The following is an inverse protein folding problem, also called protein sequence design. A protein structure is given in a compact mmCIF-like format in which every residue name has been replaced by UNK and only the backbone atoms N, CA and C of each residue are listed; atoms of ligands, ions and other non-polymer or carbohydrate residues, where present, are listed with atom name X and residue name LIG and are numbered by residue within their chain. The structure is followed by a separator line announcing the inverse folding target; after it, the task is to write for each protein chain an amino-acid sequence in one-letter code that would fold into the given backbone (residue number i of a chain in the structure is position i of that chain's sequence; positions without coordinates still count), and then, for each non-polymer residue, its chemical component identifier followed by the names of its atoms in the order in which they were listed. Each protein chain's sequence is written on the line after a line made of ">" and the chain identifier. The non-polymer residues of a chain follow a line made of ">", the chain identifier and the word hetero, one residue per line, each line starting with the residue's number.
data_IF_599294785110
#
_entry.id   IF_599294785110
#
_cell.length_a   1.000
_cell.length_b   1.000
_cell.length_c   1.000
_cell.angle_alpha   90.00
_cell.angle_beta   90.00
_cell.angle_gamma   90.00
#
_symmetry.space_group_name_H-M   'P 1'
#
loop_
_entity.id
_entity.type
_entity.pdbx_description
1 polymer ?
#
# COMPACT_ATOMS: atom_id res chain seq x y z
N UNK A 1 5.22 -19.34 13.59
CA UNK A 1 3.56 -17.80 13.25
C UNK A 1 3.70 -18.11 12.05
N UNK A 2 4.44 -18.37 11.13
CA UNK A 2 4.03 -18.16 9.85
C UNK A 2 3.34 -19.36 9.53
N UNK A 3 3.88 -20.76 9.88
CA UNK A 3 3.08 -22.01 9.97
C UNK A 3 1.88 -22.18 10.75
N UNK A 4 1.29 -20.93 11.49
CA UNK A 4 0.10 -21.22 11.96
C UNK A 4 -0.92 -20.44 10.75
N UNK A 5 -0.34 -18.94 10.07
CA UNK A 5 -1.27 -18.44 9.25
C UNK A 5 -1.32 -18.91 8.03
N UNK A 6 -0.47 -20.26 7.81
CA UNK A 6 -0.48 -20.76 6.41
C UNK A 6 -1.22 -22.08 6.70
N UNK A 7 -1.82 -22.71 7.65
CA UNK A 7 -2.28 -23.65 8.30
C UNK A 7 -3.85 -22.81 8.48
N UNK A 8 -4.41 -21.46 8.62
CA UNK A 8 -5.31 -21.38 8.78
C UNK A 8 -6.00 -20.74 6.70
N UNK A 9 -4.96 -20.39 6.11
CA UNK A 9 -5.16 -20.21 4.80
C UNK A 9 -5.74 -21.95 3.89
N UNK A 10 -6.75 -21.57 2.70
CA UNK A 10 -6.87 -23.21 2.32
C UNK A 10 -5.40 -23.42 1.79
N UNK A 11 -5.60 -24.45 1.46
CA UNK A 11 -4.25 -25.47 1.03
C UNK A 11 -4.82 -25.61 -0.56
N UNK A 12 -3.77 -24.75 -1.33
CA UNK A 12 -4.14 -24.76 -2.91
C UNK A 12 -4.23 -26.15 -3.38
N UNK A 13 -3.00 -27.04 -3.06
CA UNK A 13 -3.11 -28.23 -3.67
C UNK A 13 -3.99 -29.46 -3.08
N UNK A 14 -5.21 -29.06 -2.82
CA UNK A 14 -6.08 -29.62 -1.98
C UNK A 14 -7.79 -29.32 -2.78
N UNK A 15 -8.53 -29.98 -2.39
CA UNK A 15 -9.72 -29.52 -3.41
C UNK A 15 -10.62 -29.09 -1.90
N UNK A 16 -11.52 -28.01 -1.96
CA UNK A 16 -12.27 -27.55 -1.21
C UNK A 16 -13.29 -28.46 -0.92
N UNK A 17 -13.23 -28.54 0.69
CA UNK A 17 -14.14 -29.33 1.57
C UNK A 17 -14.42 -28.78 2.85
N UNK A 18 -14.81 -29.77 4.03
CA UNK A 18 -15.29 -29.17 5.18
C UNK A 18 -13.71 -29.37 5.79
N UNK A 19 -12.65 -30.30 5.59
CA UNK A 19 -11.74 -29.85 6.23
C UNK A 19 -10.31 -28.77 5.45
N UNK A 20 -10.68 -28.45 4.20
CA UNK A 20 -9.82 -27.57 3.39
C UNK A 20 -10.80 -26.49 2.70
N UNK A 21 -11.43 -25.85 3.58
CA UNK A 21 -12.84 -24.74 3.30
C UNK A 21 -11.93 -23.51 2.78
N UNK A 22 -12.88 -23.24 1.52
CA UNK A 22 -12.39 -21.30 1.03
C UNK A 22 -11.79 -20.94 2.05
N UNK A 23 -10.64 -20.23 2.59
CA UNK A 23 -10.22 -19.11 3.45
C UNK A 23 -9.16 -18.52 2.98
N UNK A 24 -8.93 -17.34 3.26
CA UNK A 24 -8.01 -16.73 2.47
C UNK A 24 -7.09 -15.26 4.05
N UNK A 25 -6.38 -15.57 4.07
CA UNK A 25 -5.55 -14.84 5.34
C UNK A 25 -4.44 -13.78 4.12
N UNK A 26 -4.70 -12.51 4.81
CA UNK A 26 -3.90 -11.16 4.06
C UNK A 26 -3.55 -10.50 5.20
N UNK A 27 -2.26 -10.54 5.37
CA UNK A 27 -1.30 -10.17 6.06
C UNK A 27 -0.18 -8.50 5.90
N UNK A 28 -0.30 -7.74 6.56
CA UNK A 28 0.50 -6.63 6.01
C UNK A 28 1.66 -6.42 6.77
N UNK A 29 3.04 -6.74 6.43
CA UNK A 29 4.27 -6.50 7.30
C UNK A 29 5.15 -5.47 6.81
N UNK A 30 5.63 -5.10 7.75
CA UNK A 30 7.13 -4.00 7.78
C UNK A 30 8.40 -4.84 8.04
N UNK A 31 8.35 -6.32 8.32
CA UNK A 31 9.49 -6.81 8.49
C UNK A 31 9.68 -7.61 7.65
N UNK A 32 11.39 -7.41 7.73
CA UNK A 32 12.00 -8.06 6.85
C UNK A 32 12.27 -9.77 6.87
N UNK A 33 11.94 -9.96 8.10
CA UNK A 33 12.37 -11.09 8.33
C UNK A 33 11.38 -11.93 8.18
N UNK A 34 10.02 -11.73 7.92
CA UNK A 34 8.97 -11.77 7.90
C UNK A 34 9.02 -12.15 6.31
N UNK A 35 9.27 -11.82 5.26
CA UNK A 35 9.64 -11.69 3.93
C UNK A 35 10.73 -12.51 3.20
N UNK A 36 11.57 -13.07 4.74
CA UNK A 36 12.26 -13.98 3.98
C UNK A 36 12.06 -15.52 4.98
N UNK A 37 11.18 -15.23 5.20
CA UNK A 37 10.57 -16.62 6.00
C UNK A 37 9.19 -17.68 5.09
N UNK A 38 8.50 -16.59 4.21
CA UNK A 38 7.41 -17.03 4.04
C UNK A 38 7.39 -17.51 2.05
N UNK A 39 6.66 -18.20 1.60
CA UNK A 39 6.98 -18.18 0.10
C UNK A 39 6.97 -17.19 -0.82
N UNK A 40 7.43 -17.45 -1.86
CA UNK A 40 7.77 -16.28 -2.65
C UNK A 40 6.05 -15.79 -3.58
N UNK A 41 5.37 -16.60 -3.62
CA UNK A 41 3.77 -17.05 -3.99
C UNK A 41 3.18 -16.40 -2.91
N UNK A 42 3.48 -16.50 -1.91
CA UNK A 42 2.16 -15.20 -0.56
C UNK A 42 2.57 -13.55 -0.59
N UNK A 43 3.62 -13.05 -1.31
CA UNK A 43 4.38 -11.74 -1.14
C UNK A 43 3.35 -11.15 -2.41
N UNK A 44 3.25 -9.95 -1.57
CA UNK A 44 2.63 -8.62 -2.66
C UNK A 44 3.88 -7.44 -2.15
N UNK A 45 4.11 -5.97 -3.13
CA UNK A 45 4.43 -5.22 -2.55
C UNK A 45 3.48 -4.17 -3.24
N UNK A 46 3.14 -3.51 -2.37
CA UNK A 46 2.07 -2.29 -2.70
C UNK A 46 3.24 -1.45 -3.32
N UNK A 47 3.02 -0.46 -4.14
CA UNK A 47 3.74 0.43 -5.18
C UNK A 47 2.60 1.99 -5.21
N UNK A 48 3.34 2.92 -5.32
CA UNK A 48 2.32 3.85 -6.07
C UNK A 48 2.93 4.12 -7.30
N UNK A 49 1.53 4.31 -8.20
CA UNK A 49 1.46 4.26 -9.65
C UNK A 49 0.65 5.48 -9.97
N UNK A 50 1.33 6.10 -10.91
CA UNK A 50 0.25 7.24 -11.41
C UNK A 50 -0.48 6.41 -12.91
N UNK A 51 -1.95 6.86 -12.73
CA UNK A 51 -2.75 6.97 -14.04
C UNK A 51 -3.20 7.90 -14.32
N UNK A 52 -3.39 8.29 -15.67
CA UNK A 52 -4.16 9.21 -16.12
C UNK A 52 -5.75 8.93 -16.13
N UNK A 53 -6.23 9.71 -16.00
CA UNK A 53 -7.86 9.21 -15.67
C UNK A 53 -8.50 10.26 -16.46
N UNK A 54 -9.22 9.55 -17.27
CA UNK A 54 -10.09 10.66 -18.38
C UNK A 54 -11.25 10.98 -17.65
N UNK A 55 -11.95 10.20 -16.56
CA UNK A 55 -13.11 11.37 -15.64
C UNK A 55 -12.92 12.31 -15.30
N UNK A 56 -11.49 12.59 -14.52
CA UNK A 56 -10.84 14.13 -14.03
C UNK A 56 -10.22 14.48 -14.70
N UNK A 57 -9.84 14.46 -16.35
CA UNK A 57 -8.85 14.70 -17.30
C UNK A 57 -7.36 15.09 -16.22
N UNK A 58 -6.82 14.38 -15.60
CA UNK A 58 -5.71 15.16 -15.43
C UNK A 58 -5.25 13.51 -14.00
N UNK A 59 -3.84 13.39 -13.82
CA UNK A 59 -3.06 12.47 -13.30
C UNK A 59 -3.52 12.09 -11.83
N UNK A 60 -3.93 10.79 -11.50
CA UNK A 60 -4.29 10.52 -10.20
C UNK A 60 -2.98 9.43 -9.63
N UNK A 61 -3.02 9.63 -8.36
CA UNK A 61 -1.99 8.24 -7.99
C UNK A 61 -2.75 7.74 -7.04
N UNK A 62 -2.37 5.87 -7.90
CA UNK A 62 -3.04 4.86 -7.08
C UNK A 62 -2.12 4.06 -6.44
N UNK A 63 -2.26 2.59 -5.71
CA UNK A 63 -1.68 1.56 -4.78
C UNK A 63 -2.05 0.52 -5.74
N UNK A 64 -0.57 0.59 -7.21
CA UNK A 64 -0.79 -0.85 -7.31
C UNK A 64 0.02 -2.26 -6.42
N UNK A 65 -0.04 -2.87 -6.89
CA UNK A 65 0.11 -4.56 -6.12
C UNK A 65 0.69 -5.31 -7.51
N UNK A 66 1.95 -5.57 -6.78
CA UNK A 66 3.07 -6.35 -7.39
C UNK A 66 3.62 -7.85 -6.75
N UNK A 67 3.58 -8.61 -7.70
CA UNK A 67 4.00 -10.07 -7.59
C UNK A 67 5.07 -10.61 -7.72
N UNK A 68 5.41 -11.29 -6.81
CA UNK A 68 6.93 -12.06 -7.23
C UNK A 68 7.48 -12.74 -8.42
N UNK A 69 8.50 -12.69 -9.29
CA UNK A 69 8.64 -13.53 -10.26
C UNK A 69 8.68 -14.94 -10.22
N UNK A 70 7.98 -15.39 -11.39
CA UNK A 70 7.85 -16.74 -11.51
C UNK A 70 6.76 -17.44 -10.77
N UNK A 71 5.92 -16.48 -10.17
CA UNK A 71 4.29 -17.28 -9.80
C UNK A 71 3.48 -17.45 -10.16
N UNK A 72 2.39 -18.17 -10.06
CA UNK A 72 1.39 -18.20 -10.69
C UNK A 72 1.12 -16.67 -11.26
N UNK A 73 1.31 -15.79 -10.45
CA UNK A 73 0.03 -14.90 -10.57
C UNK A 73 0.95 -13.86 -11.78
N UNK A 74 2.22 -13.95 -11.67
CA UNK A 74 3.20 -13.27 -13.35
C UNK A 74 3.23 -14.14 -14.19
N UNK A 75 3.33 -15.30 -14.06
CA UNK A 75 3.20 -16.31 -15.05
C UNK A 75 1.88 -16.11 -16.25
N UNK A 76 0.87 -15.77 -15.33
CA UNK A 76 -0.57 -15.56 -15.90
C UNK A 76 -1.10 -14.40 -16.50
N UNK A 77 0.06 -12.92 -16.42
CA UNK A 77 -0.04 -11.46 -16.43
C UNK A 77 -0.63 -10.73 -15.51
N UNK A 78 -1.14 -11.85 -13.95
CA UNK A 78 -2.13 -11.45 -13.64
C UNK A 78 -1.71 -10.18 -12.43
N UNK A 79 -0.53 -9.71 -12.66
CA UNK A 79 -0.04 -9.08 -11.68
C UNK A 79 1.62 -8.00 -12.54
N UNK A 80 1.76 -7.04 -11.98
CA UNK A 80 3.42 -6.47 -12.42
C UNK A 80 4.03 -7.07 -11.38
N UNK A 81 5.42 -7.43 -12.39
CA UNK A 81 6.51 -8.02 -11.78
C UNK A 81 7.17 -7.55 -10.63
N UNK A 82 7.52 -7.96 -9.37
CA UNK A 82 9.00 -7.50 -8.40
C UNK A 82 9.57 -8.29 -8.43
N UNK A 83 11.00 -7.90 -7.72
CA UNK A 83 12.07 -8.68 -7.30
C UNK A 83 12.10 -8.55 -5.49
N UNK A 84 12.63 -9.96 -5.00
CA UNK A 84 12.96 -9.45 -3.79
C UNK A 84 13.70 -8.71 -3.26
N UNK A 85 14.81 -8.05 -3.73
CA UNK A 85 15.46 -7.31 -3.67
C UNK A 85 14.96 -6.04 -3.47
N UNK A 86 13.63 -5.68 -4.37
CA UNK A 86 13.14 -4.61 -4.57
C UNK A 86 11.85 -4.08 -3.25
N UNK A 87 11.32 -5.37 -2.44
CA UNK A 87 10.98 -5.42 -1.00
C UNK A 87 11.92 -5.08 0.12
N UNK A 88 13.19 -5.97 -0.14
CA UNK A 88 14.23 -5.72 0.73
C UNK A 88 14.25 -3.91 1.00
N UNK A 89 14.78 -3.69 -0.43
CA UNK A 89 14.97 -1.72 -0.34
C UNK A 89 14.13 -1.22 0.25
N UNK A 90 12.62 -1.53 0.11
CA UNK A 90 11.53 -1.44 0.52
C UNK A 90 11.44 -0.64 1.95
N UNK A 91 11.69 -2.37 2.90
CA UNK A 91 11.95 -2.53 3.95
C UNK A 91 13.05 -1.84 4.62
N UNK A 92 13.85 -1.51 4.08
CA UNK A 92 15.18 -1.21 4.72
C UNK A 92 15.27 0.41 5.25
N UNK A 93 15.02 0.48 6.68
CA UNK A 93 15.00 1.84 7.21
C UNK A 93 15.95 2.97 6.80
N UNK A 94 17.22 2.29 6.84
CA UNK A 94 18.57 2.99 6.66
C UNK A 94 19.04 4.06 5.58
N UNK A 95 17.90 3.48 4.19
CA UNK A 95 18.15 4.38 3.32
C UNK A 95 17.24 5.75 3.24
N UNK A 96 15.89 5.18 4.06
CA UNK A 96 15.19 6.58 4.21
C UNK A 96 16.02 7.95 4.94
N UNK A 97 17.04 7.22 6.23
CA UNK A 97 17.33 8.26 6.60
C UNK A 97 18.43 9.13 6.26
N UNK A 98 19.38 7.93 5.09
CA UNK A 98 20.04 9.22 4.22
C UNK A 98 19.45 9.89 3.23
N UNK A 99 18.40 9.50 2.83
CA UNK A 99 17.74 10.35 2.23
C UNK A 99 17.05 11.86 2.29
N UNK A 100 16.53 11.86 3.46
CA UNK A 100 16.65 13.49 4.52
C UNK A 100 16.96 13.95 5.03
N UNK A 101 18.75 13.48 5.13
CA UNK A 101 19.38 14.00 5.29
C UNK A 101 19.93 15.22 3.92
N UNK A 102 20.10 14.51 2.60
CA UNK A 102 20.02 15.20 1.55
C UNK A 102 19.47 16.05 1.21
N UNK A 103 17.99 16.04 1.86
CA UNK A 103 17.15 17.05 1.58
C UNK A 103 17.10 18.37 2.52
N UNK A 104 17.87 18.35 3.09
CA UNK A 104 18.45 19.78 4.15
C UNK A 104 18.72 20.70 3.10
N UNK A 105 17.83 21.78 2.51
CA UNK A 105 18.16 22.25 1.75
C UNK A 105 18.77 23.57 2.97
N UNK A 106 19.91 23.80 2.36
CA UNK A 106 20.65 25.01 3.13
C UNK A 106 19.87 26.24 3.65
N UNK A 107 19.91 26.83 4.94
CA UNK A 107 18.95 27.99 5.33
C UNK A 107 19.43 28.75 4.33
N UNK A 108 19.41 29.36 3.27
CA UNK A 108 19.82 30.34 2.49
C UNK A 108 18.31 31.16 2.58
N UNK A 109 18.23 32.13 3.69
CA UNK A 109 16.92 32.85 3.38
C UNK A 109 15.92 32.94 2.42
N UNK A 110 15.02 32.37 2.49
CA UNK A 110 13.82 32.62 1.07
C UNK A 110 13.06 33.17 1.86
N UNK A 111 13.00 34.57 1.11
CA UNK A 111 12.42 35.94 1.69
C UNK A 111 10.85 35.02 1.25
N UNK A 112 10.25 34.51 1.38
CA UNK A 112 8.87 33.84 1.86
C UNK A 112 7.85 34.43 3.00
N UNK A 113 7.64 35.49 2.94
CA UNK A 113 6.55 35.80 3.78
C UNK A 113 4.87 35.49 3.57
N UNK A 114 4.95 34.23 4.69
CA UNK A 114 3.52 33.83 4.67
C UNK A 114 2.40 34.60 4.70
N UNK A 115 1.22 34.56 4.27
CA UNK A 115 0.15 35.53 4.33
C UNK A 115 -0.68 34.84 5.63
N UNK A 116 -0.93 35.63 6.59
CA UNK A 116 -1.43 35.40 7.99
C UNK A 116 -2.69 34.88 7.66
N UNK A 117 -3.12 33.68 8.28
CA UNK A 117 -4.07 32.65 7.66
C UNK A 117 -4.81 32.62 9.20
N UNK A 118 -5.85 33.15 9.62
CA UNK A 118 -6.48 33.41 10.51
C UNK A 118 -7.53 31.94 10.68
N UNK A 119 -7.49 31.08 10.52
CA UNK A 119 -8.08 30.14 10.01
C UNK A 119 -7.95 29.18 11.55
N UNK A 120 -8.95 29.03 12.35
CA UNK A 120 -9.13 28.39 13.56
C UNK A 120 -8.84 26.82 13.15
N UNK A 121 -8.25 26.60 13.87
CA UNK A 121 -7.94 24.78 13.63
C UNK A 121 -8.98 24.57 14.32
N UNK A 122 -10.35 23.53 13.09
CA UNK A 122 -11.08 23.11 13.49
C UNK A 122 -10.83 21.29 14.13
N UNK A 123 -11.66 20.79 14.78
CA UNK A 123 -11.35 19.37 14.97
C UNK A 123 -12.56 18.45 14.24
N UNK A 124 -11.65 17.18 14.29
CA UNK A 124 -12.10 16.00 13.49
C UNK A 124 -13.43 16.18 13.53
N UNK A 125 -14.29 16.63 14.54
CA UNK A 125 -15.64 16.51 14.76
C UNK A 125 -16.42 17.52 13.78
N UNK A 126 -16.08 18.62 14.07
CA UNK A 126 -16.20 19.37 12.80
C UNK A 126 -16.18 19.90 11.46
N UNK A 127 -15.49 18.76 11.25
CA UNK A 127 -15.67 18.26 9.69
C UNK A 127 -16.63 17.09 9.33
N UNK A 128 -16.92 16.13 10.10
CA UNK A 128 -17.81 15.20 10.45
C UNK A 128 -19.30 15.94 9.40
N UNK A 129 -19.44 17.61 10.13
CA UNK A 129 -20.69 17.79 9.92
C UNK A 129 -21.76 17.94 8.50
N UNK A 130 -19.70 18.48 8.01
CA UNK A 130 -20.18 18.42 6.35
C UNK A 130 -20.22 17.10 5.42
N UNK A 131 -20.01 16.15 5.62
CA UNK A 131 -20.32 14.60 4.87
C UNK A 131 -21.84 14.15 5.36
N UNK A 132 -22.68 15.18 5.75
CA UNK A 132 -24.10 14.59 5.08
C UNK A 132 -24.26 14.98 3.32
N UNK A 133 -24.14 13.48 2.91
CA UNK A 133 -24.88 13.74 1.65
C UNK A 133 -26.14 13.62 1.74
N UNK A 134 -26.92 14.77 1.19
CA UNK A 134 -28.67 14.42 1.12
C UNK A 134 -28.44 13.12 -0.17
N UNK A 135 -29.03 12.12 0.22
CA UNK A 135 -29.49 10.99 -0.80
C UNK A 135 -31.47 11.30 -1.03
N UNK A 136 -31.32 12.29 -1.71
CA UNK A 136 -32.85 12.73 -2.30
C UNK A 136 -33.30 11.45 -2.82
N UNK A 137 -33.94 10.66 -2.14
CA UNK A 137 -34.99 9.39 -2.33
C UNK A 137 -36.32 10.64 -3.15
N UNK A 138 -36.68 11.44 -3.50
CA UNK A 138 -37.68 11.20 -4.07
C UNK A 138 -37.72 12.21 -6.00
N UNK A 139 -38.28 10.68 -6.53
CA UNK A 139 -39.80 10.61 -7.61
C UNK A 139 -39.27 9.27 -7.93
#
# INVERSE_FOLDING_TARGET
>A
MIDLLEGMATDTDCAVDDDNPLRQVIVNTHSPIVVSCVPDESLYLAKGKEIFSEEFNRKIQITGFSAMYETWKTRHHLAEVSSKGEILVYLDKTIFENTQSNFMVSEAESAYKRPISNSKRRTVAENIIQTSLDFDFNK
#
